data_IF_945960939569
#
_entry.id   IF_945960939569
#
_cell.length_a   1.000
_cell.length_b   1.000
_cell.length_c   1.000
_cell.angle_alpha   90.00
_cell.angle_beta   90.00
_cell.angle_gamma   90.00
#
_symmetry.space_group_name_H-M   'P 1'
#
loop_
_entity.id
_entity.type
_entity.pdbx_description
1 polymer ?
#
# COMPACT_ATOMS: atom_id res chain seq x y z
N UNK A 1 21.43 5.20 -21.83
CA UNK A 1 20.21 4.66 -21.98
C UNK A 1 19.12 5.03 -20.96
N UNK A 2 18.33 6.52 -20.54
CA UNK A 2 17.65 6.66 -19.97
C UNK A 2 16.36 6.46 -20.73
N UNK A 3 15.65 5.45 -20.16
CA UNK A 3 14.65 4.61 -20.67
C UNK A 3 13.81 5.77 -20.99
N UNK A 4 12.72 6.20 -21.25
CA UNK A 4 11.67 7.11 -21.15
C UNK A 4 10.96 6.81 -19.62
N UNK A 5 10.92 6.97 -18.79
CA UNK A 5 10.74 6.54 -17.45
C UNK A 5 9.00 7.27 -17.58
N UNK A 6 7.82 5.72 -17.86
CA UNK A 6 6.76 6.64 -17.79
C UNK A 6 5.68 6.90 -16.61
N UNK A 7 6.72 6.82 -15.56
CA UNK A 7 6.58 6.88 -13.80
C UNK A 7 7.39 7.81 -13.12
N UNK A 8 7.20 8.84 -12.71
CA UNK A 8 8.35 9.32 -11.98
C UNK A 8 8.75 9.10 -10.14
N UNK A 9 9.62 8.88 -9.54
CA UNK A 9 9.39 8.69 -7.95
C UNK A 9 8.30 9.90 -7.23
N UNK A 10 8.36 10.79 -7.62
CA UNK A 10 6.95 11.71 -6.93
C UNK A 10 5.55 10.78 -7.30
N UNK A 11 5.44 10.30 -8.52
CA UNK A 11 3.83 9.39 -8.52
C UNK A 11 4.20 8.53 -8.18
N UNK A 12 4.95 7.95 -8.12
CA UNK A 12 5.28 6.53 -7.10
C UNK A 12 5.35 6.64 -5.73
N UNK A 13 5.37 7.73 -4.87
CA UNK A 13 4.81 8.05 -3.62
C UNK A 13 3.74 8.47 -3.47
N UNK A 14 3.23 9.31 -4.63
CA UNK A 14 1.85 9.66 -4.19
C UNK A 14 0.81 8.63 -4.56
N UNK A 15 1.00 7.68 -5.52
CA UNK A 15 0.36 6.20 -5.59
C UNK A 15 0.52 5.46 -4.37
N UNK A 16 1.44 5.67 -3.49
CA UNK A 16 1.88 4.74 -2.19
C UNK A 16 1.12 5.47 -0.87
N UNK A 17 1.14 6.88 -1.17
CA UNK A 17 0.13 7.70 -0.39
C UNK A 17 -0.98 7.40 -0.26
N UNK A 18 -1.80 7.03 -1.66
CA UNK A 18 -2.68 6.80 -2.00
C UNK A 18 -3.16 5.71 -1.29
N UNK A 19 -2.62 4.27 -1.69
CA UNK A 19 -2.90 3.36 -1.04
C UNK A 19 -3.30 3.16 0.86
N UNK A 20 -2.38 3.94 1.39
CA UNK A 20 -2.25 3.87 2.51
C UNK A 20 -3.44 4.47 3.18
N UNK A 21 -3.62 5.51 2.59
CA UNK A 21 -5.31 6.71 2.97
C UNK A 21 -6.03 5.52 2.63
N UNK A 22 -6.36 4.93 1.80
CA UNK A 22 -7.22 3.73 1.13
C UNK A 22 -7.32 3.08 2.56
N UNK A 23 -6.17 2.34 2.67
CA UNK A 23 -6.05 1.07 3.46
C UNK A 23 -6.58 1.39 5.32
N UNK A 24 -6.52 3.00 5.22
CA UNK A 24 -6.79 3.42 6.66
C UNK A 24 -8.67 3.22 6.81
N UNK A 25 -9.08 3.52 5.40
CA UNK A 25 -10.29 4.02 5.30
C UNK A 25 -10.95 2.60 5.48
N UNK A 26 -10.16 1.67 5.11
CA UNK A 26 -10.56 0.12 4.89
C UNK A 26 -10.75 -0.41 5.97
N UNK A 27 -9.96 -0.05 7.50
CA UNK A 27 -9.27 -0.07 8.88
C UNK A 27 -10.64 0.38 9.47
N UNK A 28 -10.93 2.07 8.95
CA UNK A 28 -12.07 2.39 10.08
C UNK A 28 -13.56 1.61 9.45
N UNK A 29 -13.87 1.28 8.49
CA UNK A 29 -14.97 0.73 8.15
C UNK A 29 -15.20 -0.77 8.67
N UNK A 30 -13.87 -1.50 8.71
CA UNK A 30 -13.92 -3.39 9.18
C UNK A 30 -13.85 -2.80 10.68
N UNK A 31 -13.50 -1.30 11.54
CA UNK A 31 -13.77 -1.57 13.02
C UNK A 31 -14.65 -1.33 13.12
N UNK A 32 -15.40 -0.82 12.88
CA UNK A 32 -17.17 -0.05 12.24
C UNK A 32 -17.92 -0.84 12.49
N UNK A 33 -17.97 -1.89 11.38
CA UNK A 33 -18.68 -3.32 11.17
C UNK A 33 -18.84 -4.29 12.52
N UNK A 34 -17.58 -4.49 12.84
CA UNK A 34 -17.20 -5.49 13.70
C UNK A 34 -17.54 -4.86 15.66
N UNK A 35 -17.86 -3.73 15.62
CA UNK A 35 -18.24 -3.07 16.55
C UNK A 35 -20.14 -3.11 17.11
N UNK A 36 -20.47 -2.91 15.51
CA UNK A 36 -21.94 -3.24 15.62
C UNK A 36 -22.37 -4.69 15.97
N UNK A 37 -21.27 -5.17 15.02
CA UNK A 37 -22.37 -6.91 15.12
C UNK A 37 -21.69 -7.19 16.82
N UNK A 38 -20.60 -7.08 17.20
CA UNK A 38 -20.57 -7.09 18.77
C UNK A 38 -21.55 -6.77 19.45
N UNK A 39 -22.12 -5.49 19.24
CA UNK A 39 -23.25 -4.92 19.96
C UNK A 39 -24.71 -5.72 19.64
N UNK A 40 -24.81 -6.55 18.70
CA UNK A 40 -25.81 -7.36 17.81
C UNK A 40 -25.74 -8.97 18.71
N UNK A 41 -24.39 -9.17 18.74
CA UNK A 41 -24.71 -10.26 19.48
C UNK A 41 -24.75 -10.67 20.91
N UNK A 42 -24.57 -8.68 21.78
CA UNK A 42 -25.28 -9.01 23.22
C UNK A 42 -26.75 -9.28 22.96
N UNK A 43 -27.82 -8.82 21.99
CA UNK A 43 -29.14 -8.64 22.47
C UNK A 43 -29.42 -9.73 21.29
N UNK A 44 -29.21 -10.18 20.19
CA UNK A 44 -29.54 -11.68 19.72
C UNK A 44 -29.14 -12.55 19.79
N UNK A 45 -29.76 -13.72 19.99
CA UNK A 45 -28.90 -14.92 20.59
C UNK A 45 -29.74 -16.02 20.12
N UNK A 46 -29.05 -17.13 19.48
CA UNK A 46 -29.57 -17.90 19.21
C UNK A 46 -28.61 -18.99 17.41
N UNK A 47 -29.33 -19.75 17.06
CA UNK A 47 -27.93 -20.97 15.87
C UNK A 47 -27.73 -19.23 15.05
N UNK A 48 -28.65 -18.64 14.18
CA UNK A 48 -28.68 -17.88 13.16
C UNK A 48 -27.53 -16.70 13.64
N UNK A 49 -27.87 -16.26 14.75
CA UNK A 49 -27.06 -15.13 15.25
C UNK A 49 -25.27 -15.71 15.24
N UNK A 50 -24.93 -16.87 15.68
CA UNK A 50 -23.56 -17.62 15.74
C UNK A 50 -23.62 -17.78 14.21
N UNK A 51 -24.47 -18.10 13.28
CA UNK A 51 -23.54 -18.26 12.04
C UNK A 51 -22.96 -16.64 11.42
N UNK A 52 -23.86 -15.90 11.78
CA UNK A 52 -23.82 -14.69 11.38
C UNK A 52 -21.94 -13.92 11.98
N UNK A 53 -22.67 -14.40 13.15
CA UNK A 53 -20.97 -14.15 13.78
C UNK A 53 -19.87 -14.27 12.85
N UNK A 54 -20.47 -15.73 13.07
CA UNK A 54 -19.19 -16.49 12.06
C UNK A 54 -18.59 -16.01 10.84
N UNK A 55 -19.52 -15.88 10.27
CA UNK A 55 -19.43 -14.80 8.88
C UNK A 55 -18.75 -14.17 9.22
N UNK A 56 -18.93 -13.08 10.03
CA UNK A 56 -18.35 -11.32 9.94
C UNK A 56 -17.03 -11.67 10.60
N UNK A 57 -16.69 -12.83 11.84
CA UNK A 57 -15.03 -13.07 11.91
C UNK A 57 -14.48 -13.40 10.76
N UNK A 58 -14.51 -14.39 10.00
CA UNK A 58 -14.21 -14.55 8.68
C UNK A 58 -13.62 -13.55 7.60
N UNK A 59 -15.09 -12.14 7.07
CA UNK A 59 -14.60 -11.37 6.94
C UNK A 59 -13.64 -10.60 7.31
N UNK A 60 -14.06 -10.05 8.96
CA UNK A 60 -13.12 -9.26 9.58
C UNK A 60 -11.23 -10.36 8.78
N UNK A 61 -11.25 -11.36 9.01
CA UNK A 61 -10.04 -11.70 8.80
C UNK A 61 -9.34 -11.50 7.43
N UNK A 62 -10.06 -11.92 6.38
CA UNK A 62 -10.29 -11.65 4.93
C UNK A 62 -9.82 -10.18 4.95
N UNK A 63 -10.43 -9.06 5.52
CA UNK A 63 -10.11 -7.75 5.27
C UNK A 63 -8.54 -7.51 6.09
N UNK A 64 -8.32 -7.65 7.14
CA UNK A 64 -7.02 -8.09 7.88
C UNK A 64 -6.01 -8.21 6.95
N UNK A 65 -6.10 -9.32 6.40
CA UNK A 65 -5.21 -9.72 5.31
C UNK A 65 -4.79 -8.78 3.70
N UNK A 66 -6.23 -8.45 3.52
CA UNK A 66 -6.28 -7.26 2.64
C UNK A 66 -5.34 -6.28 3.11
N UNK A 67 -5.16 -5.60 3.91
CA UNK A 67 -5.13 -4.44 4.60
C UNK A 67 -3.12 -4.84 4.75
N UNK A 68 -3.05 -5.95 4.93
CA UNK A 68 -1.50 -6.24 5.25
C UNK A 68 -0.90 -6.48 3.27
N UNK A 69 -1.69 -6.95 2.37
CA UNK A 69 -1.28 -6.87 1.20
C UNK A 69 -1.03 -5.17 0.59
N UNK A 70 -2.11 -4.79 0.95
CA UNK A 70 -2.38 -3.05 0.51
C UNK A 70 -0.86 -2.07 1.35
N UNK A 71 -0.62 -2.54 2.01
CA UNK A 71 0.54 -2.11 3.23
C UNK A 71 1.58 -2.51 2.66
N UNK A 72 2.10 -3.51 2.31
CA UNK A 72 3.05 -4.70 0.93
C UNK A 72 3.34 -3.60 -0.49
N UNK A 73 2.04 -3.46 -0.87
CA UNK A 73 2.24 -2.66 -2.37
C UNK A 73 2.53 -0.92 -2.07
N UNK A 74 1.76 -0.28 -1.17
CA UNK A 74 2.43 0.98 -0.67
C UNK A 74 3.67 1.08 -0.67
N UNK A 75 4.20 -0.01 0.95
CA UNK A 75 5.68 -0.09 0.82
C UNK A 75 6.78 -0.46 -0.45
N UNK A 76 6.63 -0.69 -1.64
CA UNK A 76 6.69 -1.78 -2.75
C UNK A 76 7.40 -0.37 -3.42
N UNK A 77 6.08 0.35 -3.67
CA UNK A 77 6.01 1.43 -4.34
C UNK A 77 7.17 2.63 -3.69
N UNK A 78 7.67 2.72 -2.14
CA UNK A 78 8.56 3.59 -1.89
C UNK A 78 9.57 3.33 -1.89
N UNK A 79 9.86 1.56 -2.15
CA UNK A 79 11.40 1.25 -2.47
C UNK A 79 11.77 1.57 -3.66
N UNK A 80 10.48 1.02 -4.53
CA UNK A 80 10.98 1.67 -6.29
C UNK A 80 11.51 2.91 -6.09
N UNK A 81 10.66 3.81 -5.70
CA UNK A 81 10.89 5.11 -5.60
C UNK A 81 12.38 5.62 -5.56
N UNK A 82 12.54 4.63 -4.72
CA UNK A 82 14.10 5.20 -3.71
C UNK A 82 15.22 4.46 -5.04
N UNK A 83 14.86 3.50 -5.49
CA UNK A 83 15.56 2.44 -6.27
C UNK A 83 15.82 3.58 -7.81
N UNK A 84 14.74 4.23 -7.86
CA UNK A 84 14.27 4.98 -8.96
C UNK A 84 15.64 6.43 -8.48
N UNK A 85 15.28 7.04 -7.77
CA UNK A 85 16.62 8.68 -7.48
C UNK A 85 17.86 7.58 -7.13
N UNK A 86 18.28 6.26 -6.71
CA UNK A 86 19.49 6.46 -6.69
C UNK A 86 19.86 6.17 -8.16
N UNK A 87 19.36 5.41 -8.83
CA UNK A 87 19.77 4.97 -10.22
C UNK A 87 20.05 6.62 -11.07
N UNK A 88 18.84 7.25 -11.03
CA UNK A 88 19.31 8.49 -11.30
C UNK A 88 20.93 9.48 -11.22
N UNK A 89 20.43 9.23 -10.33
CA UNK A 89 21.93 10.07 -9.29
C UNK A 89 23.34 9.32 -9.91
N UNK A 90 23.40 8.21 -9.44
CA UNK A 90 24.30 7.59 -10.52
C UNK A 90 24.60 7.64 -11.91
N UNK A 91 23.49 7.81 -12.43
CA UNK A 91 23.93 8.37 -14.44
C UNK A 91 23.95 9.38 -14.16
N UNK A 92 24.22 10.64 -13.35
CA UNK A 92 24.19 11.95 -13.40
C UNK A 92 25.70 12.04 -12.95
N UNK A 93 26.18 11.17 -11.72
CA UNK A 93 27.41 11.27 -11.34
C UNK A 93 28.17 10.53 -12.83
N UNK A 94 27.80 9.54 -13.58
CA UNK A 94 28.96 8.71 -14.53
C UNK A 94 28.63 9.83 -15.50
N UNK A 95 27.35 10.30 -16.10
CA UNK A 95 27.30 11.13 -16.81
C UNK A 95 28.92 13.02 -16.43
N UNK A 96 29.09 13.13 -15.83
CA UNK A 96 29.49 14.19 -15.53
C UNK A 96 31.39 13.81 -15.13
N UNK A 97 31.40 11.97 -15.22
CA UNK A 97 32.86 11.74 -14.80
C UNK A 97 33.15 11.62 -16.37
N UNK A 98 32.31 11.10 -17.32
CA UNK A 98 32.63 10.90 -19.02
C UNK A 98 32.92 12.42 -19.34
N UNK A 99 34.53 11.89 -18.85
CA UNK A 99 35.10 13.92 -18.79
C UNK A 99 34.89 14.11 -20.57
N UNK A 100 34.86 15.63 -20.63
CA UNK A 100 35.71 16.88 -21.76
C UNK A 100 36.79 16.29 -21.97
N UNK A 101 37.53 15.33 -21.73
CA UNK A 101 38.84 15.05 -22.56
C UNK A 101 38.90 13.98 -23.31
N UNK A 102 37.95 13.52 -24.05
CA UNK A 102 37.64 13.03 -25.46
C UNK A 102 37.52 13.75 -26.79
N UNK A 103 37.56 15.09 -26.45
CA UNK A 103 37.52 16.83 -26.82
C UNK A 103 38.17 17.78 -26.69
N UNK A 104 39.65 17.32 -26.75
CA UNK A 104 40.82 18.27 -26.85
C UNK A 104 41.87 17.17 -27.92
#
# INVERSE_FOLDING_TARGET
>A
MAANLRVTPEELRKASQSFESSNRNIKTITDNIISIADELTSVWTGEASMAYCTKLKGLHDGLNNMQTKIAKQAQSLNDMAGVFENAEKENVQKSGELKKDDFV
#
